data_IF_659463984374
#
_entry.id   IF_659463984374
#
_cell.length_a   1.000
_cell.length_b   1.000
_cell.length_c   1.000
_cell.angle_alpha   90.00
_cell.angle_beta   90.00
_cell.angle_gamma   90.00
#
_symmetry.space_group_name_H-M   'P 1'
#
loop_
_entity.id
_entity.type
_entity.pdbx_description
1 polymer ?
#
# COMPACT_ATOMS: atom_id res chain seq x y z
N UNK A 1 -4.23 -12.40 8.04
CA UNK A 1 -3.63 -12.19 7.22
C UNK A 1 -3.49 -12.77 5.95
N UNK A 2 -3.55 -12.03 4.51
CA UNK A 2 -3.49 -13.21 3.66
C UNK A 2 -1.80 -13.81 3.39
N UNK A 3 -1.68 -14.98 2.86
CA UNK A 3 -0.53 -15.47 2.25
C UNK A 3 -0.47 -14.16 1.10
N UNK A 4 0.90 -14.39 0.35
CA UNK A 4 1.25 -13.81 -0.64
C UNK A 4 2.34 -14.29 -1.24
N UNK A 5 2.41 -13.78 -2.87
CA UNK A 5 4.13 -14.06 -3.73
C UNK A 5 4.67 -12.98 -4.53
N UNK A 6 5.63 -12.73 -4.06
CA UNK A 6 6.54 -11.83 -4.77
C UNK A 6 7.29 -12.21 -5.57
N UNK A 7 7.09 -11.54 -7.39
CA UNK A 7 8.10 -12.02 -8.20
C UNK A 7 9.40 -10.47 -8.54
N UNK A 8 10.54 -10.50 -8.70
CA UNK A 8 11.19 -9.06 -9.08
C UNK A 8 12.34 -9.23 -9.95
N UNK A 9 12.40 -8.10 -10.41
CA UNK A 9 13.21 -8.44 -11.29
C UNK A 9 14.08 -6.89 -11.29
N UNK A 10 15.56 -7.09 -11.46
CA UNK A 10 16.36 -5.64 -10.95
C UNK A 10 17.45 -5.68 -12.34
N UNK A 11 17.47 -4.87 -13.00
CA UNK A 11 18.12 -4.88 -14.14
C UNK A 11 19.32 -3.07 -14.03
N UNK A 12 20.48 -3.55 -13.93
CA UNK A 12 21.51 -2.41 -14.09
C UNK A 12 21.99 -1.96 -15.55
N UNK A 13 21.37 -0.54 -16.04
CA UNK A 13 21.08 -0.22 -16.93
C UNK A 13 23.26 0.14 -17.37
N UNK A 14 23.81 0.95 -16.32
CA UNK A 14 25.61 1.57 -16.42
C UNK A 14 25.34 1.88 -14.44
N UNK A 15 26.74 1.94 -14.59
CA UNK A 15 27.44 2.19 -13.09
C UNK A 15 26.55 2.92 -12.00
N UNK A 16 25.65 3.92 -12.98
CA UNK A 16 25.16 5.01 -12.02
C UNK A 16 23.86 4.69 -12.01
N UNK A 17 22.93 3.95 -13.00
CA UNK A 17 21.61 3.71 -13.09
C UNK A 17 21.08 2.17 -12.77
N UNK A 18 20.08 2.19 -12.14
CA UNK A 18 19.32 0.59 -12.03
C UNK A 18 17.73 1.14 -11.93
N UNK A 19 17.10 -0.03 -12.72
CA UNK A 19 15.60 -0.27 -12.75
C UNK A 19 15.15 -1.30 -11.96
N UNK A 20 14.22 -1.59 -11.25
CA UNK A 20 13.80 -2.31 -10.47
C UNK A 20 12.12 -2.82 -11.22
N UNK A 21 11.53 -3.81 -11.18
CA UNK A 21 10.57 -4.25 -11.05
C UNK A 21 9.94 -5.00 -10.75
N UNK A 22 8.15 -5.02 -9.69
CA UNK A 22 7.92 -5.80 -8.80
C UNK A 22 6.39 -6.28 -9.33
N UNK A 23 6.22 -7.60 -9.29
CA UNK A 23 4.71 -7.88 -9.17
C UNK A 23 4.35 -8.51 -7.83
N UNK A 24 3.67 -8.29 -6.97
CA UNK A 24 3.46 -8.80 -5.70
C UNK A 24 1.64 -9.64 -5.83
N UNK A 25 1.44 -10.73 -5.57
CA UNK A 25 -0.29 -11.10 -5.48
C UNK A 25 -0.61 -11.23 -4.29
N UNK A 26 -1.34 -10.87 -3.51
CA UNK A 26 -1.86 -11.35 -2.58
C UNK A 26 -3.61 -11.92 -2.25
N UNK A 27 -3.04 -12.75 -1.62
CA UNK A 27 -4.57 -13.98 -1.44
C UNK A 27 -5.27 -13.27 -0.52
N UNK A 28 -6.19 -12.39 -0.95
CA UNK A 28 -7.34 -12.06 -0.09
C UNK A 28 -8.53 -12.48 0.57
N UNK A 29 -8.85 -13.57 -0.64
CA UNK A 29 -10.46 -14.52 -1.22
C UNK A 29 -10.03 -15.65 -0.02
N UNK A 30 -9.13 -15.88 0.04
CA UNK A 30 -8.99 -17.42 1.45
C UNK A 30 -9.11 -17.05 2.66
N UNK A 31 -8.94 -15.72 3.16
CA UNK A 31 -9.10 -14.93 4.70
C UNK A 31 -9.94 -14.05 4.96
N UNK A 32 -11.20 -13.18 4.20
CA UNK A 32 -11.47 -12.46 4.50
C UNK A 32 -12.94 -12.38 3.31
N UNK A 33 -13.84 -13.36 4.01
CA UNK A 33 -15.06 -13.64 3.64
C UNK A 33 -15.77 -12.88 4.32
N UNK A 34 -15.90 -13.31 5.49
CA UNK A 34 -16.98 -12.32 6.79
C UNK A 34 -16.04 -12.11 8.12
N UNK A 35 -16.14 -10.80 8.56
CA UNK A 35 -15.97 -10.86 9.88
C UNK A 35 -17.17 -10.93 11.42
N UNK A 36 -17.33 -11.54 11.80
CA UNK A 36 -18.37 -11.57 12.51
C UNK A 36 -17.44 -10.51 14.10
N UNK A 37 -18.26 -9.58 14.39
CA UNK A 37 -17.97 -9.55 15.31
C UNK A 37 -19.16 -9.07 16.74
N UNK A 38 -19.00 -9.78 17.95
CA UNK A 38 -19.45 -10.24 19.04
C UNK A 38 -19.94 -9.52 19.95
N UNK A 39 -20.59 -8.81 20.36
CA UNK A 39 -20.65 -7.80 21.51
C UNK A 39 -21.70 -8.74 22.74
N UNK A 40 -20.36 -8.94 23.63
CA UNK A 40 -21.38 -9.70 24.89
C UNK A 40 -21.18 -8.99 26.10
N UNK A 41 -22.24 -8.53 26.44
CA UNK A 41 -22.62 -7.51 27.96
C UNK A 41 -23.33 -9.12 28.77
N UNK A 42 -23.42 -8.08 30.41
CA UNK A 42 -24.27 -8.96 31.31
C UNK A 42 -25.61 -8.87 31.07
N UNK A 43 -26.32 -8.59 30.04
CA UNK A 43 -27.65 -8.06 29.57
C UNK A 43 -27.97 -9.11 28.67
N UNK A 44 -27.04 -9.76 27.70
CA UNK A 44 -27.19 -10.57 26.40
C UNK A 44 -26.22 -10.33 25.56
N UNK A 45 -26.08 -10.77 24.53
CA UNK A 45 -24.90 -10.55 23.18
C UNK A 45 -25.90 -10.38 22.10
N UNK A 46 -24.93 -9.54 21.17
CA UNK A 46 -25.50 -9.39 20.03
C UNK A 46 -24.17 -9.82 18.92
N UNK A 47 -24.47 -10.40 17.84
CA UNK A 47 -23.43 -11.12 17.12
C UNK A 47 -23.66 -10.08 15.52
N UNK A 48 -22.68 -9.42 15.56
CA UNK A 48 -23.08 -8.69 13.66
C UNK A 48 -21.89 -9.13 12.78
N UNK A 49 -22.72 -10.10 11.48
CA UNK A 49 -21.62 -10.43 10.36
C UNK A 49 -21.22 -9.16 9.38
N UNK A 50 -20.53 -8.78 9.37
CA UNK A 50 -19.76 -8.08 7.77
C UNK A 50 -19.40 -8.79 6.75
N UNK A 51 -20.05 -8.71 5.91
CA UNK A 51 -19.93 -9.84 4.83
C UNK A 51 -18.41 -8.70 4.17
N UNK A 52 -17.47 -9.18 3.50
CA UNK A 52 -16.29 -8.52 3.03
C UNK A 52 -16.16 -9.15 2.02
N UNK A 53 -16.33 -10.34 1.35
CA UNK A 53 -15.78 -11.30 0.08
C UNK A 53 -14.48 -10.19 -0.50
N UNK A 54 -13.40 -10.19 0.19
CA UNK A 54 -12.24 -9.82 -0.70
C UNK A 54 -12.05 -10.75 -1.80
N UNK A 55 -11.41 -10.10 -2.62
CA UNK A 55 -11.07 -10.66 -3.79
C UNK A 55 -9.59 -10.53 -3.85
N UNK A 56 -8.21 -11.38 -4.36
CA UNK A 56 -7.46 -11.24 -4.49
C UNK A 56 -6.14 -9.75 -5.07
N UNK A 57 -5.51 -9.18 -4.60
CA UNK A 57 -5.00 -8.64 -5.12
C UNK A 57 -3.88 -8.54 -5.89
N UNK A 58 -3.71 -8.05 -6.82
CA UNK A 58 -1.92 -7.99 -7.77
C UNK A 58 -1.43 -6.47 -7.30
N UNK A 59 -0.54 -6.32 -6.92
CA UNK A 59 0.18 -5.13 -6.82
C UNK A 59 1.68 -5.10 -7.77
N UNK A 60 1.59 -3.95 -8.83
CA UNK A 60 2.66 -3.98 -9.63
C UNK A 60 3.46 -2.59 -9.09
N UNK A 61 4.98 -2.43 -9.27
CA UNK A 61 5.45 -1.65 -8.65
C UNK A 61 6.50 -1.54 -9.48
N UNK A 62 7.20 -0.44 -9.93
CA UNK A 62 8.62 0.14 -10.67
C UNK A 62 9.18 0.89 -9.96
N UNK A 63 10.71 0.67 -9.85
CA UNK A 63 11.22 2.08 -9.19
C UNK A 63 12.81 2.04 -9.95
N UNK A 64 13.24 3.43 -9.84
CA UNK A 64 14.95 3.77 -10.42
C UNK A 64 15.23 4.25 -8.84
N UNK A 65 16.68 3.62 -9.36
CA UNK A 65 18.24 3.84 -8.06
C UNK A 65 18.71 4.70 -9.38
N UNK A 66 19.07 6.13 -9.14
CA UNK A 66 20.51 6.95 -9.80
C UNK A 66 21.58 7.52 -9.08
N UNK A 67 22.47 7.18 -8.84
CA UNK A 67 24.21 7.32 -8.35
C UNK A 67 24.04 9.09 -8.93
N UNK A 68 23.88 10.32 -8.23
CA UNK A 68 24.31 11.67 -8.74
C UNK A 68 25.26 12.03 -8.75
N UNK A 69 26.49 11.27 -8.08
CA UNK A 69 27.85 11.27 -7.32
C UNK A 69 27.96 10.08 -6.61
N UNK A 70 29.36 10.36 -6.01
CA UNK A 70 29.85 9.38 -5.00
C UNK A 70 29.36 9.44 -3.41
N UNK A 71 28.31 10.07 -2.92
CA UNK A 71 27.75 10.71 -1.93
C UNK A 71 26.37 10.26 -1.97
N UNK A 72 25.50 10.56 -3.25
CA UNK A 72 24.24 10.96 -3.23
C UNK A 72 23.94 9.83 -3.97
N UNK A 73 22.73 9.37 -3.56
CA UNK A 73 21.73 8.17 -4.50
C UNK A 73 20.23 8.52 -4.55
N UNK A 74 19.65 8.94 -5.71
CA UNK A 74 18.60 9.39 -5.48
C UNK A 74 17.37 8.36 -5.89
N UNK A 75 16.66 7.81 -5.72
CA UNK A 75 15.51 6.74 -5.74
C UNK A 75 13.98 7.79 -6.27
N UNK A 76 12.97 7.03 -7.30
CA UNK A 76 12.16 7.69 -7.55
C UNK A 76 11.36 5.64 -7.95
N UNK A 77 10.06 6.04 -7.81
CA UNK A 77 9.40 5.02 -8.13
C UNK A 77 7.70 5.05 -8.19
N UNK A 78 7.04 4.02 -8.54
CA UNK A 78 5.51 3.81 -8.77
C UNK A 78 4.81 2.31 -8.53
N UNK A 79 4.03 2.66 -7.78
CA UNK A 79 2.95 1.32 -7.83
C UNK A 79 1.88 1.28 -7.89
N UNK A 80 0.85 0.55 -8.51
CA UNK A 80 -0.10 0.82 -8.32
C UNK A 80 -0.87 -1.04 -8.05
N UNK A 81 -1.67 -0.86 -7.39
CA UNK A 81 -2.77 -1.98 -6.80
C UNK A 81 -4.10 -1.68 -7.28
N UNK A 82 -4.62 -3.30 -7.83
CA UNK A 82 -5.81 -3.63 -7.61
C UNK A 82 -6.27 -3.61 -6.84
N UNK A 83 -8.42 -3.37 -7.07
CA UNK A 83 -9.40 -2.84 -6.08
C UNK A 83 -9.38 -4.16 -5.18
N UNK A 84 -9.26 -4.20 -4.04
CA UNK A 84 -9.54 -5.21 -3.34
C UNK A 84 -11.01 -6.23 -2.57
N UNK A 85 -11.67 -4.96 -3.30
CA UNK A 85 -13.26 -5.09 -2.82
C UNK A 85 -14.62 -4.34 -3.98
N UNK A 86 -15.45 -5.28 -4.15
CA UNK A 86 -16.15 -4.63 -5.14
C UNK A 86 -16.58 -2.96 -4.21
N UNK A 87 -16.49 -2.21 -5.36
CA UNK A 87 -17.06 -0.77 -5.50
C UNK A 87 -18.77 -0.84 -4.24
N UNK A 88 -19.49 -1.36 -4.34
CA UNK A 88 -20.55 -1.88 -3.77
C UNK A 88 -20.60 -2.29 -1.98
N UNK A 89 -19.30 -3.12 -1.65
CA UNK A 89 -19.14 -3.47 -0.89
C UNK A 89 -17.82 -2.90 0.33
N UNK A 90 -17.30 -1.80 -0.19
CA UNK A 90 -16.60 -0.73 0.73
C UNK A 90 -17.11 0.00 1.33
N UNK A 91 -16.50 -0.18 2.99
CA UNK A 91 -17.27 0.18 4.19
C UNK A 91 -16.04 1.78 4.17
N UNK A 92 -17.33 2.53 4.47
CA UNK A 92 -16.73 3.52 5.06
C UNK A 92 -15.59 3.64 5.64
N UNK A 93 -15.70 2.70 7.25
CA UNK A 93 -14.70 3.03 8.27
C UNK A 93 -13.41 2.14 7.82
N UNK A 94 -13.51 1.16 6.86
CA UNK A 94 -12.31 -0.05 5.65
C UNK A 94 -12.00 1.12 4.67
N UNK A 95 -11.30 1.84 4.01
CA UNK A 95 -11.21 2.75 3.00
C UNK A 95 -9.77 1.53 2.52
N UNK A 96 -10.57 0.84 1.71
CA UNK A 96 -9.25 -0.06 0.90
C UNK A 96 -9.54 0.05 -0.51
N UNK A 97 -9.55 1.31 -1.11
CA UNK A 97 -9.12 1.43 -2.31
C UNK A 97 -8.52 2.77 -2.90
N UNK A 98 -7.24 3.17 -1.83
CA UNK A 98 -5.99 3.75 -2.26
C UNK A 98 -5.10 2.92 -3.69
N UNK A 99 -4.94 2.95 -4.66
CA UNK A 99 -4.25 2.23 -5.61
C UNK A 99 -2.73 2.68 -5.99
N UNK A 100 -2.89 4.20 -6.08
CA UNK A 100 -1.73 4.36 -6.93
C UNK A 100 -1.09 5.38 -5.83
N UNK A 101 0.73 4.57 -5.84
CA UNK A 101 1.80 5.81 -4.84
C UNK A 101 2.49 6.07 -5.85
N UNK A 102 2.68 6.91 -5.75
CA UNK A 102 4.75 7.85 -6.02
C UNK A 102 5.15 8.12 -5.16
N UNK A 103 6.31 7.41 -5.29
CA UNK A 103 7.73 7.22 -3.93
C UNK A 103 8.79 7.85 -4.48
N UNK A 104 9.29 8.43 -4.05
CA UNK A 104 10.63 9.61 -3.86
C UNK A 104 11.63 8.94 -2.95
N UNK A 105 13.20 9.24 -3.12
CA UNK A 105 13.84 8.94 -1.65
C UNK A 105 15.30 9.27 -2.41
N UNK A 106 16.27 9.51 -1.65
CA UNK A 106 17.58 10.05 -1.19
C UNK A 106 18.32 8.81 -0.50
N UNK A 107 19.45 8.61 -0.77
CA UNK A 107 20.66 8.27 0.44
C UNK A 107 22.23 9.43 -0.15
N UNK A 108 22.03 9.56 1.17
CA UNK A 108 23.20 10.38 1.36
C UNK A 108 24.18 9.64 2.13
N UNK A 109 25.57 9.17 1.35
CA UNK A 109 26.76 8.34 2.49
C UNK A 109 27.47 9.58 2.86
N UNK A 110 28.03 10.15 3.91
CA UNK A 110 28.71 10.50 4.77
C UNK A 110 30.15 10.28 5.20
N UNK A 111 30.29 9.07 4.82
CA UNK A 111 31.65 8.41 4.65
C UNK A 111 31.32 6.64 4.28
N UNK A 112 32.50 5.68 4.03
CA UNK A 112 32.07 4.63 4.07
C UNK A 112 31.72 3.93 5.08
N UNK A 113 30.93 4.33 6.06
CA UNK A 113 30.51 3.74 7.03
C UNK A 113 29.09 4.22 7.31
N UNK A 114 29.06 5.35 7.17
CA UNK A 114 27.73 6.19 7.79
C UNK A 114 27.11 6.94 6.91
N UNK A 115 25.56 6.48 7.10
CA UNK A 115 24.95 7.07 5.46
C UNK A 115 23.10 7.26 6.01
N UNK A 116 22.54 8.25 5.74
CA UNK A 116 21.76 8.71 5.70
C UNK A 116 20.36 8.31 4.68
N UNK A 117 18.77 7.77 5.08
CA UNK A 117 18.15 7.47 3.65
C UNK A 117 16.81 8.37 4.26
N UNK A 118 16.25 8.74 3.31
CA UNK A 118 14.96 9.99 3.36
C UNK A 118 14.26 9.32 2.05
N UNK A 119 13.00 9.00 2.29
CA UNK A 119 12.10 8.12 1.91
C UNK A 119 10.59 9.21 1.83
N UNK A 120 10.23 9.02 1.13
CA UNK A 120 8.72 9.97 1.03
C UNK A 120 7.63 9.36 -0.39
N UNK A 121 6.43 8.65 0.53
CA UNK A 121 5.30 8.05 -0.66
C UNK A 121 4.20 8.78 -0.37
N UNK A 122 3.52 9.28 -1.34
CA UNK A 122 2.30 9.52 -1.85
C UNK A 122 1.13 8.62 -2.14
N UNK A 123 0.18 8.61 -1.64
CA UNK A 123 -0.64 7.86 -2.26
C UNK A 123 -2.02 8.65 -2.99
N UNK A 124 -1.89 8.49 -4.28
CA UNK A 124 -2.63 9.28 -4.68
C UNK A 124 -4.32 9.21 -4.74
N UNK A 125 -4.78 10.62 -4.52
CA UNK A 125 -6.19 10.57 -4.33
C UNK A 125 -7.22 10.01 -5.20
N UNK A 126 -7.66 8.88 -4.72
CA UNK A 126 -8.76 8.20 -4.97
C UNK A 126 -10.06 8.37 -4.38
N UNK A 127 -11.17 8.22 -5.63
CA UNK A 127 -12.68 8.21 -5.37
C UNK A 127 -13.00 7.40 -5.04
N UNK A 128 -14.90 7.14 -4.70
CA UNK A 128 -15.53 6.37 -4.40
C UNK A 128 -16.74 6.45 -3.90
N UNK A 129 -17.71 5.81 -4.71
CA UNK A 129 -19.35 5.88 -4.39
C UNK A 129 -19.74 4.63 -4.04
N UNK A 130 -20.26 4.60 -3.00
CA UNK A 130 -21.22 3.35 -2.33
C UNK A 130 -22.31 3.96 -2.12
N UNK A 131 -23.02 2.29 -2.25
CA UNK A 131 -24.74 2.34 -1.64
C UNK A 131 -24.38 3.19 0.16
N UNK A 132 -25.60 3.45 0.75
CA UNK A 132 -25.55 4.12 2.00
C UNK A 132 -26.42 2.70 2.70
N UNK A 133 -25.35 1.78 3.62
CA UNK A 133 -25.82 0.98 3.87
C UNK A 133 -27.17 0.96 4.81
N UNK A 134 -27.13 2.32 5.47
CA UNK A 134 -28.15 2.75 7.16
C UNK A 134 -28.89 3.74 6.21
N UNK A 135 -29.43 4.04 4.63
CA UNK A 135 -30.32 4.66 4.16
C UNK A 135 -30.44 4.33 2.86
N UNK A 136 -31.15 3.13 2.31
CA UNK A 136 -30.75 2.74 1.11
C UNK A 136 -30.79 2.89 -0.62
N UNK A 137 -31.03 4.54 -0.53
CA UNK A 137 -30.94 4.81 -1.89
C UNK A 137 -29.95 6.41 -2.10
N UNK A 138 -29.36 6.56 -0.50
CA UNK A 138 -28.23 7.46 -1.12
C UNK A 138 -27.18 7.01 -1.32
N UNK A 139 -26.17 7.82 -1.99
CA UNK A 139 -24.53 7.24 -2.87
C UNK A 139 -24.02 7.92 -1.41
N UNK A 140 -22.97 7.75 -0.82
CA UNK A 140 -21.52 7.81 0.03
C UNK A 140 -20.83 8.25 -1.06
N UNK A 141 -20.26 9.47 -1.02
CA UNK A 141 -18.98 9.53 -1.87
C UNK A 141 -17.70 10.17 -0.61
N UNK A 142 -16.81 9.22 -0.85
CA UNK A 142 -15.48 9.26 -0.18
C UNK A 142 -14.32 9.39 -1.55
N UNK A 143 -13.59 10.00 -0.44
CA UNK A 143 -11.93 9.98 -0.72
C UNK A 143 -10.98 10.41 0.12
N UNK A 144 -10.08 9.57 -0.21
CA UNK A 144 -8.23 9.32 0.35
C UNK A 144 -7.41 9.47 -0.21
N UNK A 145 -6.55 10.06 0.49
CA UNK A 145 -5.41 10.60 -0.22
C UNK A 145 -4.11 9.75 1.40
N UNK A 146 -3.11 9.62 0.79
CA UNK A 146 -1.84 9.11 2.23
C UNK A 146 -0.63 9.61 2.04
N UNK A 147 0.19 10.31 2.82
CA UNK A 147 1.62 10.51 2.93
C UNK A 147 2.55 9.80 3.59
N UNK A 148 3.06 8.80 3.22
CA UNK A 148 3.94 8.22 4.30
C UNK A 148 5.70 8.95 4.59
N UNK A 149 6.36 9.27 5.50
CA UNK A 149 7.69 9.71 5.21
C UNK A 149 8.24 8.58 6.03
N UNK A 150 9.28 8.36 6.05
CA UNK A 150 10.68 7.60 6.46
C UNK A 150 12.19 7.83 6.86
N UNK A 151 12.70 7.90 7.13
CA UNK A 151 14.28 8.08 7.77
C UNK A 151 14.23 7.09 8.83
N UNK A 152 16.00 7.14 7.95
CA UNK A 152 16.99 6.18 8.67
C UNK A 152 18.55 6.10 8.49
N UNK A 153 18.95 6.10 9.64
CA UNK A 153 20.54 5.92 9.30
C UNK A 153 21.18 5.12 9.91
N UNK A 154 22.17 4.38 9.01
CA UNK A 154 23.03 2.99 9.35
C UNK A 154 24.67 3.80 9.85
N UNK A 155 25.22 3.10 10.47
CA UNK A 155 26.47 3.60 11.02
C UNK A 155 27.19 1.35 10.42
N UNK A 156 28.27 1.71 9.91
CA UNK A 156 28.61 0.02 9.95
C UNK A 156 30.03 0.20 10.71
N UNK A 157 30.41 -0.99 11.55
CA UNK A 157 31.85 -1.18 12.34
C UNK A 157 32.62 -2.20 11.88
#
# INVERSE_FOLDING_TARGET
MPASLTLGLAHQFNERWVVAADIKRAYWGDVMDSMNVAFISQLGGIDVALPHRYQDITVASIGTAYKYNNDLTLRAGYSYAQQALDSELILPVIPAYLKRHVTFGGEYDFDKDSRINLAISFGLRERVQTPSYLAGTEMLRQSHSQINAVVSYSKNF
#
